data_IF_458727728734
#
_entry.id   IF_458727728734
#
_cell.length_a   1.000
_cell.length_b   1.000
_cell.length_c   1.000
_cell.angle_alpha   90.00
_cell.angle_beta   90.00
_cell.angle_gamma   90.00
#
_symmetry.space_group_name_H-M   'P 1'
#
loop_
_entity.id
_entity.type
_entity.pdbx_description
1 polymer ?
#
# COMPACT_ATOMS: atom_id res chain seq x y z
N UNK A 1 69.52 49.01 11.54
CA UNK A 1 69.50 47.41 11.41
C UNK A 1 68.00 47.57 11.67
N UNK A 2 67.40 47.61 10.44
CA UNK A 2 65.89 47.74 10.47
C UNK A 2 65.27 46.46 9.51
N UNK A 3 64.71 45.55 10.40
CA UNK A 3 64.34 44.18 9.80
C UNK A 3 62.62 44.61 8.94
N UNK A 4 62.78 44.30 7.90
CA UNK A 4 61.02 44.84 7.42
C UNK A 4 60.54 43.34 7.20
N UNK A 5 59.24 43.11 8.26
CA UNK A 5 58.27 42.08 7.98
C UNK A 5 57.42 42.60 7.11
N UNK A 6 57.39 41.61 6.29
CA UNK A 6 56.39 41.84 4.79
C UNK A 6 55.10 40.74 5.77
N UNK A 7 54.24 41.42 5.88
CA UNK A 7 52.84 40.05 6.19
C UNK A 7 51.90 40.10 5.12
N UNK A 8 52.09 38.55 4.51
CA UNK A 8 51.25 38.50 3.16
C UNK A 8 49.96 37.82 4.04
N UNK A 9 48.63 38.94 3.97
CA UNK A 9 47.37 38.35 3.92
C UNK A 9 46.80 37.42 3.14
N UNK A 10 47.14 36.04 3.26
CA UNK A 10 46.15 35.80 2.23
C UNK A 10 44.66 35.40 2.40
N UNK A 11 43.87 36.45 1.81
CA UNK A 11 42.31 36.00 1.65
C UNK A 11 41.54 35.10 1.27
N UNK A 12 41.75 33.97 1.93
CA UNK A 12 40.44 32.82 2.08
C UNK A 12 39.64 32.76 1.36
N UNK A 13 38.83 32.96 0.01
CA UNK A 13 37.74 33.22 -0.66
C UNK A 13 37.08 31.61 -0.23
N UNK A 14 35.76 31.52 1.22
CA UNK A 14 35.33 30.27 1.22
C UNK A 14 34.14 30.61 -0.15
N UNK A 15 34.50 29.80 -0.93
CA UNK A 15 33.43 29.37 -1.83
C UNK A 15 32.22 28.28 -1.04
N UNK A 16 31.12 28.95 -0.96
CA UNK A 16 30.20 28.28 -0.30
C UNK A 16 29.36 27.55 -1.18
N UNK A 17 29.91 26.15 -2.01
CA UNK A 17 29.13 24.99 -2.61
C UNK A 17 28.11 24.92 -1.93
N UNK A 18 26.89 25.84 -2.00
CA UNK A 18 25.50 25.38 -1.70
C UNK A 18 24.78 23.84 -2.09
N UNK A 19 25.06 22.66 -1.92
CA UNK A 19 24.49 21.44 -2.42
C UNK A 19 22.80 21.61 -2.10
N UNK A 20 22.11 22.35 -3.43
CA UNK A 20 20.63 22.12 -3.23
C UNK A 20 19.96 20.89 -3.43
N UNK A 21 20.04 19.81 -2.23
CA UNK A 21 19.81 18.77 -1.79
C UNK A 21 18.13 18.39 -3.26
N UNK A 22 18.01 18.00 -4.20
CA UNK A 22 16.97 17.84 -4.77
C UNK A 22 16.78 16.65 -4.39
N UNK A 23 15.42 16.17 -3.64
CA UNK A 23 14.71 15.07 -2.77
C UNK A 23 14.36 14.79 -4.57
N UNK A 24 15.07 13.98 -5.47
CA UNK A 24 14.71 13.09 -6.38
C UNK A 24 13.14 11.92 -5.80
N UNK A 25 11.98 12.70 -5.76
CA UNK A 25 11.53 11.50 -5.39
C UNK A 25 11.57 10.47 -6.55
N UNK A 26 12.20 9.00 -6.11
CA UNK A 26 12.21 8.09 -6.55
C UNK A 26 10.82 7.32 -7.20
N UNK A 27 10.52 7.51 -8.02
CA UNK A 27 8.84 7.70 -8.73
C UNK A 27 9.37 5.41 -9.16
N UNK A 28 8.52 5.00 -7.99
CA UNK A 28 8.95 3.39 -8.17
C UNK A 28 8.02 2.86 -9.37
N UNK A 29 8.61 2.29 -10.65
CA UNK A 29 7.55 2.42 -11.59
C UNK A 29 6.57 1.23 -11.45
N UNK A 30 5.42 1.57 -11.65
CA UNK A 30 4.27 1.04 -10.77
C UNK A 30 4.32 0.09 -12.22
N UNK A 31 4.61 -0.99 -12.39
CA UNK A 31 4.32 -1.81 -13.14
C UNK A 31 2.99 -2.56 -13.36
N UNK A 32 2.51 -1.97 -14.52
CA UNK A 32 1.11 -2.60 -14.67
C UNK A 32 0.96 -3.98 -15.49
N UNK A 33 0.32 -4.80 -14.87
CA UNK A 33 0.57 -5.94 -15.08
C UNK A 33 -0.53 -6.24 -15.74
N UNK A 34 -0.77 -6.68 -17.34
CA UNK A 34 -1.15 -6.74 -18.16
C UNK A 34 -1.88 -7.87 -17.90
N UNK A 35 -3.47 -7.69 -18.52
CA UNK A 35 -4.59 -8.93 -17.94
C UNK A 35 -4.17 -10.38 -18.99
N UNK A 36 -4.25 -11.57 -18.41
CA UNK A 36 -4.59 -12.32 -19.42
C UNK A 36 -6.28 -12.79 -19.74
N UNK A 37 -5.98 -12.83 -21.36
CA UNK A 37 -7.47 -13.30 -21.58
C UNK A 37 -8.69 -13.89 -21.50
N UNK A 38 -8.31 -15.39 -20.08
CA UNK A 38 -8.56 -16.05 -19.60
C UNK A 38 -9.33 -15.32 -18.35
N UNK A 39 -9.12 -14.29 -17.90
CA UNK A 39 -9.51 -13.77 -16.48
C UNK A 39 -10.63 -12.76 -16.21
N UNK A 40 -10.84 -12.78 -15.17
CA UNK A 40 -12.56 -12.31 -14.95
C UNK A 40 -12.27 -10.81 -15.24
N UNK A 41 -12.87 -9.89 -15.85
CA UNK A 41 -12.57 -8.47 -15.43
C UNK A 41 -13.01 -7.89 -14.50
N UNK A 42 -12.14 -7.48 -13.52
CA UNK A 42 -11.66 -7.01 -12.12
C UNK A 42 -11.47 -5.50 -12.07
N UNK A 43 -12.15 -4.61 -13.00
CA UNK A 43 -11.70 -3.57 -12.67
C UNK A 43 -12.72 -2.43 -12.42
N UNK A 44 -11.93 -1.35 -11.51
CA UNK A 44 -12.88 -0.21 -10.70
C UNK A 44 -12.87 1.03 -12.24
N UNK A 45 -14.25 2.02 -12.01
CA UNK A 45 -14.45 3.01 -12.94
C UNK A 45 -14.38 4.16 -12.07
N UNK A 46 -13.56 4.05 -11.02
CA UNK A 46 -12.91 5.11 -9.92
C UNK A 46 -12.00 5.54 -10.91
N UNK A 47 -12.18 7.62 -10.98
CA UNK A 47 -11.42 8.22 -11.22
C UNK A 47 -10.92 9.27 -10.36
N UNK A 48 -10.96 9.03 -9.23
CA UNK A 48 -11.01 10.47 -8.06
C UNK A 48 -9.65 10.39 -7.50
N UNK A 49 -9.37 11.03 -6.93
CA UNK A 49 -8.15 11.45 -5.92
C UNK A 49 -9.27 10.97 -4.43
N UNK A 50 -8.54 9.95 -3.66
CA UNK A 50 -8.74 9.55 -2.56
C UNK A 50 -9.02 10.84 -1.73
N UNK A 51 -10.01 10.71 0.00
CA UNK A 51 -9.88 11.65 0.33
C UNK A 51 -8.87 11.79 1.54
N UNK A 52 -8.90 13.04 2.65
CA UNK A 52 -7.40 13.12 3.05
C UNK A 52 -7.58 11.65 4.23
N UNK A 53 -8.94 11.13 4.74
CA UNK A 53 -8.85 9.85 5.67
C UNK A 53 -8.65 8.56 4.60
N UNK A 54 -8.70 8.28 3.90
CA UNK A 54 -8.29 7.67 2.90
C UNK A 54 -6.37 7.64 3.01
N UNK A 55 -6.22 8.67 2.54
CA UNK A 55 -4.83 9.00 1.80
C UNK A 55 -4.17 8.48 3.21
N UNK A 56 -4.07 8.95 5.03
CA UNK A 56 -3.19 8.81 5.76
C UNK A 56 -3.39 7.07 6.19
N UNK A 57 -4.78 6.73 6.05
CA UNK A 57 -5.25 5.18 5.66
C UNK A 57 -3.56 4.52 4.85
N UNK A 58 -3.33 4.53 3.99
CA UNK A 58 -2.85 4.25 2.39
C UNK A 58 -1.16 4.88 3.29
N UNK A 59 -0.85 5.68 3.25
CA UNK A 59 0.35 6.11 4.01
C UNK A 59 0.50 4.87 5.52
N UNK A 60 -0.03 5.32 5.97
CA UNK A 60 -0.14 4.59 7.71
C UNK A 60 -0.24 2.62 7.16
N UNK A 61 -0.75 2.51 6.17
CA UNK A 61 -0.60 0.82 5.56
C UNK A 61 0.73 0.50 4.93
N UNK A 62 1.17 1.36 3.98
CA UNK A 62 2.73 1.87 3.38
C UNK A 62 3.95 1.43 4.25
N UNK A 63 3.62 2.01 5.44
CA UNK A 63 4.80 1.88 6.86
C UNK A 63 5.02 0.62 6.51
N UNK A 64 4.31 -0.65 6.52
CA UNK A 64 4.66 -1.78 7.00
C UNK A 64 4.82 -2.60 5.84
N UNK A 65 5.08 -2.05 4.60
CA UNK A 65 5.58 -2.65 3.49
C UNK A 65 6.69 -3.20 3.37
N UNK A 66 7.13 -4.89 3.28
CA UNK A 66 8.47 -5.66 3.63
C UNK A 66 8.48 -6.18 5.04
N UNK A 67 7.29 -5.84 5.79
CA UNK A 67 6.79 -6.55 7.05
C UNK A 67 6.76 -7.98 6.77
N UNK A 68 7.06 -8.82 7.83
CA UNK A 68 6.70 -10.39 7.08
C UNK A 68 5.57 -11.24 7.56
N UNK A 69 5.26 -12.15 7.51
CA UNK A 69 4.10 -12.76 7.19
C UNK A 69 4.25 -13.47 8.62
N UNK A 70 3.51 -13.41 9.32
CA UNK A 70 3.15 -14.02 10.66
C UNK A 70 1.75 -15.00 11.53
N UNK A 71 1.71 -15.74 11.23
CA UNK A 71 -0.22 -16.70 11.54
C UNK A 71 -0.12 -15.79 12.88
N UNK A 72 -1.78 -15.20 12.98
CA UNK A 72 -2.05 -14.98 13.97
C UNK A 72 -1.35 -13.17 14.42
N UNK A 73 -0.38 -12.75 13.77
CA UNK A 73 0.44 -11.57 13.89
C UNK A 73 -0.68 -10.19 13.77
N UNK A 74 -0.01 -9.31 14.20
CA UNK A 74 -0.84 -7.63 14.45
C UNK A 74 0.01 -7.34 14.70
N UNK A 75 1.46 -6.90 14.53
CA UNK A 75 2.31 -5.94 14.94
C UNK A 75 3.60 -6.07 13.76
N UNK A 76 4.35 -4.77 13.54
CA UNK A 76 5.25 -4.74 12.60
C UNK A 76 6.31 -5.78 12.94
N UNK A 77 6.16 -6.48 13.90
CA UNK A 77 7.39 -7.86 13.79
C UNK A 77 6.46 -9.08 12.97
N UNK A 78 5.38 -8.71 12.34
CA UNK A 78 4.94 -9.88 11.27
C UNK A 78 3.10 -9.44 11.76
N UNK A 79 2.70 -9.95 10.47
CA UNK A 79 1.60 -9.80 10.21
C UNK A 79 0.40 -11.00 9.65
N UNK A 80 -0.47 -10.97 9.95
CA UNK A 80 -1.52 -12.25 9.04
C UNK A 80 -2.48 -10.88 8.29
N UNK A 81 -3.08 -11.32 7.65
CA UNK A 81 -3.70 -10.58 6.37
C UNK A 81 -4.66 -9.69 7.35
N UNK A 82 -5.49 -10.41 8.23
CA UNK A 82 -6.59 -9.22 8.72
C UNK A 82 -5.88 -8.91 9.99
N UNK A 83 -4.66 -9.53 10.27
CA UNK A 83 -4.16 -8.30 11.18
C UNK A 83 -3.40 -7.13 11.06
N UNK A 84 -3.23 -7.34 9.50
CA UNK A 84 -2.84 -5.73 9.17
C UNK A 84 -3.40 -4.95 8.95
N UNK A 85 -4.67 -5.66 8.27
CA UNK A 85 -5.61 -4.72 7.99
C UNK A 85 -6.61 -3.69 9.66
N UNK A 86 -6.69 -4.63 10.53
CA UNK A 86 -7.01 -4.32 11.88
C UNK A 86 -5.69 -3.27 12.40
N UNK A 87 -4.46 -3.63 11.83
CA UNK A 87 -3.94 -2.78 12.98
C UNK A 87 -3.69 -1.17 11.99
N UNK A 88 -4.07 -1.39 10.62
CA UNK A 88 -3.50 -0.11 9.65
C UNK A 88 -5.48 0.74 10.10
N UNK A 89 -6.22 -0.20 9.91
CA UNK A 89 -7.53 0.70 10.43
C UNK A 89 -7.71 1.17 11.95
N UNK A 90 -7.07 0.41 12.75
CA UNK A 90 -6.81 1.27 14.41
C UNK A 90 -6.23 2.11 14.37
N UNK A 91 -5.21 2.58 13.51
CA UNK A 91 -4.07 3.48 13.85
C UNK A 91 -5.22 4.94 13.56
N UNK A 92 -6.57 4.68 12.18
CA UNK A 92 -7.18 5.59 11.89
C UNK A 92 -8.64 5.67 12.75
N UNK A 93 -8.65 5.50 13.61
CA UNK A 93 -9.39 4.98 14.77
C UNK A 93 -10.77 4.26 14.05
N UNK A 94 -10.55 3.58 13.46
CA UNK A 94 -12.05 2.51 12.90
C UNK A 94 -11.41 1.29 13.40
N UNK A 95 -12.74 0.70 13.73
CA UNK A 95 -11.92 -0.99 14.13
C UNK A 95 -12.72 -1.54 13.46
N UNK A 96 -11.70 -2.76 13.19
CA UNK A 96 -12.16 -3.65 12.42
C UNK A 96 -12.30 -5.24 13.28
N UNK A 97 -13.56 -6.18 13.14
CA UNK A 97 -13.31 -7.55 14.11
C UNK A 97 -11.58 -8.31 13.27
N UNK A 98 -11.00 -9.12 14.48
CA UNK A 98 -9.62 -9.83 13.74
C UNK A 98 -9.80 -10.37 12.69
N UNK A 99 -10.73 -11.32 12.72
CA UNK A 99 -10.58 -12.38 11.79
C UNK A 99 -11.47 -11.90 10.06
N UNK A 100 -10.44 -12.31 9.22
CA UNK A 100 -11.18 -11.72 7.86
C UNK A 100 -12.44 -12.44 7.38
N UNK A 101 -12.95 -13.33 7.88
CA UNK A 101 -14.19 -13.94 7.91
C UNK A 101 -15.50 -12.64 8.63
N UNK A 102 -14.89 -12.29 9.75
CA UNK A 102 -15.83 -11.37 10.66
C UNK A 102 -15.20 -9.63 9.69
N UNK A 103 -14.43 -9.60 9.72
CA UNK A 103 -14.45 -8.67 8.79
C UNK A 103 -15.05 -8.32 7.41
N UNK A 104 -15.58 -9.38 6.65
CA UNK A 104 -16.41 -9.57 4.92
C UNK A 104 -17.68 -9.09 5.88
N UNK A 105 -17.74 -9.37 7.17
CA UNK A 105 -19.55 -8.95 7.26
C UNK A 105 -19.50 -7.10 7.69
N UNK A 106 -18.46 -6.73 7.70
CA UNK A 106 -18.78 -5.22 7.90
C UNK A 106 -18.70 -4.36 7.24
N UNK A 107 -19.64 -3.14 7.05
CA UNK A 107 -19.39 -1.74 6.41
C UNK A 107 -20.51 -2.63 5.07
N UNK A 108 -20.31 -1.98 4.26
CA UNK A 108 -21.30 -1.87 2.91
C UNK A 108 -20.24 -3.07 1.86
N UNK A 109 -21.52 -3.79 1.51
CA UNK A 109 -21.12 -4.73 -0.05
C UNK A 109 -20.73 -3.86 -1.63
N UNK A 110 -20.19 -3.49 -1.85
CA UNK A 110 -20.02 -3.00 -2.84
C UNK A 110 -19.46 -3.77 -4.14
N UNK A 111 -19.87 -3.35 -5.65
CA UNK A 111 -19.42 -3.75 -6.72
C UNK A 111 -17.84 -3.41 -6.82
N UNK A 112 -17.28 -4.85 -7.58
CA UNK A 112 -15.67 -4.33 -8.12
C UNK A 112 -15.48 -2.95 -8.51
N UNK A 113 -16.47 -2.85 -9.49
CA UNK A 113 -16.62 -1.65 -10.32
C UNK A 113 -17.21 -0.31 -9.72
N UNK A 114 -17.51 -0.07 -8.63
CA UNK A 114 -17.16 0.94 -7.48
C UNK A 114 -15.61 0.86 -6.63
N UNK A 115 -15.25 -0.06 -6.70
CA UNK A 115 -14.03 -0.26 -5.85
C UNK A 115 -13.23 1.55 -5.88
N UNK A 116 -12.96 1.87 -4.20
CA UNK A 116 -12.07 2.75 -4.69
C UNK A 116 -11.20 2.57 -3.35
N UNK A 117 -10.01 2.80 -3.61
CA UNK A 117 -8.81 3.36 -2.37
C UNK A 117 -9.44 2.70 -1.35
N UNK A 118 -9.00 2.14 -0.26
CA UNK A 118 -9.48 2.40 1.41
C UNK A 118 -10.20 1.02 1.14
N UNK A 119 -10.97 0.59 0.56
CA UNK A 119 -11.85 -0.86 -0.26
C UNK A 119 -11.13 -1.82 0.62
N UNK A 120 -11.77 -3.11 1.23
CA UNK A 120 -11.51 -3.97 1.63
C UNK A 120 -12.00 -5.44 0.68
N UNK A 121 -11.03 -6.28 -0.05
CA UNK A 121 -11.08 -7.06 -0.77
C UNK A 121 -11.04 -8.13 -0.10
N UNK A 122 -11.75 -9.63 -0.63
CA UNK A 122 -11.86 -10.51 0.31
C UNK A 122 -11.64 -11.80 -0.69
N UNK A 123 -10.82 -12.59 -0.22
CA UNK A 123 -10.52 -13.99 -1.54
C UNK A 123 -10.51 -15.31 -0.94
N UNK A 124 -10.57 -15.84 -1.48
CA UNK A 124 -10.77 -17.16 -1.30
C UNK A 124 -9.25 -18.08 -1.64
N UNK A 125 -8.11 -17.82 -0.62
CA UNK A 125 -6.85 -18.64 -1.43
C UNK A 125 -6.92 -20.50 -1.46
N UNK A 126 -7.84 -20.62 -0.46
CA UNK A 126 -7.59 -22.26 -0.68
C UNK A 126 -9.03 -23.07 -1.71
N UNK A 127 -9.18 -21.90 -2.18
CA UNK A 127 -10.00 -22.44 -3.35
C UNK A 127 -11.92 -22.30 -2.50
N UNK A 128 -13.10 -22.81 -3.25
CA UNK A 128 -14.48 -22.44 -2.82
C UNK A 128 -14.68 -21.18 -2.88
N UNK A 129 -15.77 -20.89 -1.66
CA UNK A 129 -16.56 -19.46 -1.23
C UNK A 129 -15.78 -19.06 0.03
N UNK A 130 -15.42 -19.94 0.82
CA UNK A 130 -14.87 -19.15 2.28
C UNK A 130 -13.92 -17.97 2.13
N UNK A 131 -14.51 -17.31 3.09
CA UNK A 131 -12.94 -15.88 3.02
C UNK A 131 -11.72 -16.58 3.71
N UNK A 132 -10.72 -16.74 3.16
CA UNK A 132 -9.61 -16.67 3.97
C UNK A 132 -8.77 -15.98 4.25
N UNK A 133 -8.49 -14.59 3.14
CA UNK A 133 -8.02 -13.70 3.09
C UNK A 133 -8.70 -11.87 2.85
N UNK A 134 -7.73 -11.36 3.15
CA UNK A 134 -8.19 -10.08 3.18
C UNK A 134 -6.91 -8.73 2.50
N UNK A 135 -7.31 -7.57 1.49
CA UNK A 135 -6.08 -6.62 1.79
C UNK A 135 -6.85 -5.87 1.42
N UNK A 136 -6.55 -4.36 1.61
CA UNK A 136 -7.10 -2.97 1.30
C UNK A 136 -7.22 -2.38 -0.30
N UNK A 137 -7.70 -2.10 -0.49
CA UNK A 137 -7.58 -1.69 -1.92
C UNK A 137 -6.25 -0.16 -1.89
N UNK A 138 -5.31 -0.51 -2.67
CA UNK A 138 -4.09 0.69 -2.41
C UNK A 138 -4.75 1.69 -3.98
N UNK A 139 -4.74 1.08 -4.89
CA UNK A 139 -4.85 2.12 -6.13
C UNK A 139 -5.51 1.66 -7.23
N UNK A 140 -6.19 2.17 -7.70
CA UNK A 140 -6.42 2.08 -9.22
C UNK A 140 -5.98 3.18 -10.32
N UNK A 141 -5.46 1.98 -10.82
CA UNK A 141 -4.93 2.66 -12.39
C UNK A 141 -5.78 3.03 -13.54
N UNK A 142 -5.47 3.81 -14.55
CA UNK A 142 -5.75 4.63 -15.03
C UNK A 142 -7.28 3.59 -16.60
N UNK A 143 -6.58 2.27 -16.48
CA UNK A 143 -7.21 1.66 -17.08
C UNK A 143 -8.18 0.56 -15.99
N UNK A 144 -8.38 1.06 -14.95
CA UNK A 144 -9.34 0.56 -14.12
C UNK A 144 -8.54 -0.81 -13.04
N UNK A 145 -7.16 -0.64 -13.45
CA UNK A 145 -6.81 -1.96 -12.69
C UNK A 145 -6.63 -1.76 -11.36
N UNK A 146 -6.96 -2.36 -10.45
CA UNK A 146 -7.67 -2.68 -8.78
C UNK A 146 -6.08 -3.10 -8.56
N UNK A 147 -5.35 -2.64 -7.68
CA UNK A 147 -3.80 -2.65 -6.50
C UNK A 147 -4.52 -3.18 -5.32
N UNK A 148 -3.87 -3.40 -4.82
CA UNK A 148 -4.32 -3.72 -3.45
C UNK A 148 -3.15 -4.01 -2.54
N UNK A 149 -3.38 -3.35 -1.35
CA UNK A 149 -1.95 -4.12 -0.13
C UNK A 149 -2.14 -5.01 0.71
N UNK A 150 -1.34 -6.14 0.81
CA UNK A 150 -1.87 -6.88 1.91
C UNK A 150 -0.72 -7.42 2.45
N UNK A 151 -0.92 -9.17 3.62
CA UNK A 151 -0.06 -9.54 4.06
C UNK A 151 0.45 -10.81 3.24
N UNK A 152 1.18 -10.98 2.61
CA UNK A 152 0.91 -12.26 1.92
C UNK A 152 1.97 -13.04 2.73
N UNK A 153 1.40 -14.77 2.84
CA UNK A 153 2.10 -15.69 3.47
C UNK A 153 3.93 -15.68 3.11
N UNK A 154 4.40 -15.42 1.59
CA UNK A 154 5.58 -16.05 1.32
C UNK A 154 6.01 -14.70 0.77
N UNK A 155 5.43 -13.53 1.16
CA UNK A 155 6.77 -12.06 0.90
C UNK A 155 6.12 -11.19 1.72
N UNK A 156 5.06 -11.19 2.96
CA UNK A 156 5.10 -10.09 4.11
C UNK A 156 3.83 -9.05 3.35
N UNK A 157 3.86 -8.33 3.75
CA UNK A 157 3.21 -6.92 3.25
C UNK A 157 3.98 -6.57 1.74
N UNK A 158 2.85 -6.55 0.74
CA UNK A 158 3.28 -6.17 -0.27
C UNK A 158 1.68 -5.50 -0.98
N UNK A 159 2.17 -4.80 -2.47
CA UNK A 159 1.11 -4.53 -2.95
C UNK A 159 1.30 -5.98 -4.44
N UNK A 160 -0.30 -6.27 -4.14
CA UNK A 160 -0.88 -6.91 -5.97
C UNK A 160 -1.13 -6.45 -6.73
N UNK A 161 -1.63 -7.08 -7.74
CA UNK A 161 -2.99 -6.59 -8.80
C UNK A 161 -4.16 -7.87 -8.88
N UNK A 162 -5.00 -7.36 -9.13
CA UNK A 162 -6.00 -8.50 -9.46
C UNK A 162 -6.22 -8.73 -10.31
N UNK A 163 -5.28 -8.25 -11.50
CA UNK A 163 -5.26 -8.64 -12.82
C UNK A 163 -3.96 -9.91 -12.59
N UNK A 164 -3.12 -10.05 -11.63
CA UNK A 164 -2.72 -11.24 -11.41
C UNK A 164 -3.37 -12.43 -11.05
N UNK A 165 -2.61 -13.39 -12.42
CA UNK A 165 -3.93 -15.00 -12.25
C UNK A 165 -4.80 -15.52 -10.99
N UNK A 166 -3.31 -15.28 -9.59
CA UNK A 166 -4.20 -15.93 -8.28
C UNK A 166 -4.82 -15.33 -8.08
N UNK A 167 -4.44 -13.88 -7.85
CA UNK A 167 -5.65 -13.07 -6.80
C UNK A 167 -6.84 -12.91 -8.14
N UNK A 168 -7.30 -12.82 -9.25
CA UNK A 168 -8.77 -13.01 -10.00
C UNK A 168 -9.17 -13.90 -9.78
N UNK A 169 -8.63 -15.32 -9.70
CA UNK A 169 -9.49 -16.57 -9.31
C UNK A 169 -9.86 -16.67 -7.86
N UNK A 170 -8.79 -15.93 -7.04
CA UNK A 170 -9.17 -16.33 -5.89
C UNK A 170 -10.08 -15.28 -5.06
N UNK A 171 -10.63 -13.86 -5.86
CA UNK A 171 -11.14 -12.92 -5.58
C UNK A 171 -12.65 -13.05 -5.75
N UNK A 172 -13.54 -12.85 -4.33
CA UNK A 172 -14.44 -13.15 -4.02
C UNK A 172 -15.50 -11.80 -3.90
N UNK A 173 -15.39 -10.96 -3.33
CA UNK A 173 -15.96 -9.71 -3.39
C UNK A 173 -15.36 -8.20 -2.49
N UNK A 174 -15.95 -7.40 -2.30
CA UNK A 174 -15.39 -6.17 -1.99
C UNK A 174 -16.39 -5.26 -0.86
N UNK A 175 -15.74 -4.55 0.16
CA UNK A 175 -16.27 -4.28 1.06
C UNK A 175 -16.02 -2.82 1.70
N UNK A 176 -17.07 -1.55 1.93
CA UNK A 176 -16.68 -0.15 2.48
C UNK A 176 -17.14 -0.36 3.42
N UNK A 177 -16.14 0.04 4.38
CA UNK A 177 -15.52 0.28 5.77
C UNK A 177 -16.28 2.06 6.71
N UNK A 178 -15.86 2.73 5.65
CA UNK A 178 -15.67 3.74 5.89
C UNK A 178 -16.85 4.70 4.82
#
# INVERSE_FOLDING_TARGET
MKNLLFAFLAFLFLVSCGASNKVVKRSVPTKTVAKSPDLKTLESKYSGNPDAEIREILKDAEKYLGAPYKYAGNTSFGFDCSGFTVKVFDENNTKLPRRSEDQSNAGKGISIKEAQPGDLLFFATSGGSKVTHVGIVHDIGNTGEVKFIHASTSKGVIISSLNEKYWNKAYLFARRVL
#
